data_IF_092404290113
#
_entry.id   IF_092404290113
#
_cell.length_a   1.000
_cell.length_b   1.000
_cell.length_c   1.000
_cell.angle_alpha   90.00
_cell.angle_beta   90.00
_cell.angle_gamma   90.00
#
_symmetry.space_group_name_H-M   'P 1'
#
loop_
_entity.id
_entity.type
_entity.pdbx_description
1 polymer ?
#
# COMPACT_ATOMS: atom_id res chain seq x y z
N UNK A 1 23.82 -21.52 17.40
CA UNK A 1 23.15 -20.39 18.08
C UNK A 1 24.10 -19.19 17.65
N UNK A 2 23.05 -18.12 16.97
CA UNK A 2 23.56 -16.33 17.49
C UNK A 2 22.81 -15.62 16.23
N UNK A 3 21.73 -15.27 17.23
CA UNK A 3 20.99 -14.06 16.82
C UNK A 3 21.30 -12.74 16.74
N UNK A 4 21.80 -12.04 16.05
CA UNK A 4 21.73 -10.47 15.94
C UNK A 4 20.34 -10.24 16.04
N UNK A 5 20.04 -9.34 17.41
CA UNK A 5 19.27 -8.85 17.31
C UNK A 5 19.45 -7.55 17.11
N UNK A 6 18.55 -7.00 15.80
CA UNK A 6 18.72 -5.94 15.07
C UNK A 6 18.04 -4.58 16.28
N UNK A 7 18.63 -3.55 16.36
CA UNK A 7 18.38 -2.24 16.85
C UNK A 7 16.66 -1.64 16.58
N UNK A 8 15.41 -1.41 17.19
CA UNK A 8 15.09 -0.32 16.93
C UNK A 8 14.82 0.62 17.63
N UNK A 9 15.26 1.74 16.73
CA UNK A 9 15.36 3.60 17.40
C UNK A 9 14.06 3.54 17.17
N UNK A 10 13.41 3.92 18.55
CA UNK A 10 12.40 4.53 18.57
C UNK A 10 13.05 6.09 18.80
N UNK A 11 12.50 7.23 17.62
CA UNK A 11 12.07 8.74 18.18
C UNK A 11 11.28 9.47 18.45
N UNK A 12 11.35 9.13 19.64
CA UNK A 12 10.41 10.08 20.58
C UNK A 12 10.20 11.45 20.13
N UNK A 13 9.78 11.65 19.52
CA UNK A 13 9.41 13.70 19.39
C UNK A 13 7.58 13.41 19.76
N UNK A 14 8.12 14.15 21.28
CA UNK A 14 6.90 14.56 21.75
C UNK A 14 6.62 16.27 20.98
N UNK A 15 4.84 15.90 20.79
CA UNK A 15 3.98 17.15 20.74
C UNK A 15 2.86 17.45 21.56
N UNK A 16 2.96 18.33 22.69
CA UNK A 16 2.18 18.48 23.41
C UNK A 16 1.29 18.66 22.68
N UNK A 17 -0.31 18.50 22.94
CA UNK A 17 -1.21 19.47 22.69
C UNK A 17 -2.19 20.95 23.02
N UNK A 18 -1.94 21.65 22.17
CA UNK A 18 -3.12 22.97 22.30
C UNK A 18 -3.05 23.69 21.14
N UNK A 19 -4.21 23.36 20.39
CA UNK A 19 -4.27 24.31 18.84
C UNK A 19 -5.15 23.41 18.00
N UNK A 20 -6.47 23.83 18.10
CA UNK A 20 -7.65 23.85 17.24
C UNK A 20 -7.22 23.31 15.53
N UNK A 21 -7.53 22.34 15.28
CA UNK A 21 -7.24 22.04 14.02
C UNK A 21 -8.20 21.11 13.38
N UNK A 22 -9.22 21.61 12.61
CA UNK A 22 -9.86 20.89 12.13
C UNK A 22 -9.93 20.30 10.79
N UNK A 23 -9.42 18.94 10.69
CA UNK A 23 -8.78 17.61 9.82
C UNK A 23 -9.56 16.75 10.29
N UNK A 24 -10.40 16.16 9.15
CA UNK A 24 -11.32 15.19 9.53
C UNK A 24 -10.00 14.03 8.51
N UNK A 25 -9.28 13.80 9.35
CA UNK A 25 -8.32 12.28 8.96
C UNK A 25 -9.50 11.01 9.14
N UNK A 26 -10.18 10.65 7.34
CA UNK A 26 -10.29 9.27 7.79
C UNK A 26 -9.80 8.02 8.41
N UNK A 27 -9.37 7.44 9.18
CA UNK A 27 -8.67 6.18 9.14
C UNK A 27 -10.35 5.24 9.12
N UNK A 28 -9.19 4.47 7.66
CA UNK A 28 -10.08 3.28 7.31
C UNK A 28 -9.21 1.94 8.67
N UNK A 29 -10.19 1.75 9.13
CA UNK A 29 -9.51 0.50 10.09
C UNK A 29 -9.97 -0.47 9.72
N UNK A 30 -9.15 -1.89 9.05
CA UNK A 30 -9.57 -3.05 8.68
C UNK A 30 -9.20 -3.86 9.92
N UNK A 31 -9.89 -4.88 10.22
CA UNK A 31 -9.91 -5.48 11.67
C UNK A 31 -8.80 -6.26 11.35
N UNK A 32 -7.66 -6.16 12.43
CA UNK A 32 -6.93 -7.11 13.27
C UNK A 32 -6.25 -8.43 12.74
N UNK A 33 -5.01 -7.58 12.84
CA UNK A 33 -3.58 -8.73 13.00
C UNK A 33 -2.85 -8.67 11.39
N UNK A 34 -2.09 -8.07 11.31
CA UNK A 34 -0.92 -7.67 10.97
C UNK A 34 -0.16 -6.53 10.30
N UNK A 35 1.10 -6.41 10.79
CA UNK A 35 1.50 -4.61 10.68
C UNK A 35 0.46 -3.94 9.75
N UNK A 36 0.11 -2.48 10.57
CA UNK A 36 -0.61 -2.08 9.58
C UNK A 36 0.42 -0.77 8.82
N UNK A 37 -0.09 -0.89 7.82
CA UNK A 37 0.26 0.81 7.18
C UNK A 37 -0.29 1.87 7.89
N UNK A 38 0.72 2.44 8.32
CA UNK A 38 0.32 3.85 8.66
C UNK A 38 -0.10 5.25 7.73
N UNK A 39 -1.24 5.20 7.28
CA UNK A 39 -1.25 6.42 6.69
C UNK A 39 -1.54 7.91 7.58
N UNK A 40 -0.32 8.67 7.71
CA UNK A 40 -0.32 10.06 8.57
C UNK A 40 -0.31 10.88 8.10
N UNK A 41 -1.09 12.48 7.88
CA UNK A 41 -0.83 13.70 7.49
C UNK A 41 -1.02 14.06 5.80
N UNK A 42 -0.36 13.49 5.00
CA UNK A 42 -0.11 13.34 3.93
C UNK A 42 0.52 11.92 3.35
N UNK A 43 -0.27 11.01 3.13
CA UNK A 43 -0.65 9.60 3.14
C UNK A 43 0.70 9.30 2.46
N UNK A 44 1.70 8.53 2.61
CA UNK A 44 2.79 8.39 1.95
C UNK A 44 2.37 6.96 1.70
N UNK A 45 2.62 6.78 0.42
CA UNK A 45 2.50 4.75 0.12
C UNK A 45 3.35 4.85 -0.51
N UNK A 46 4.47 3.32 -0.17
CA UNK A 46 6.02 2.98 -0.62
C UNK A 46 5.73 1.47 -0.74
N UNK A 47 5.33 1.54 -1.90
CA UNK A 47 5.43 -0.17 -2.14
C UNK A 47 6.80 -0.74 -2.35
N UNK A 48 7.02 -1.92 -2.28
CA UNK A 48 8.37 -3.23 -2.28
C UNK A 48 9.26 -2.32 -3.43
N UNK A 49 8.66 -1.70 -4.25
CA UNK A 49 10.11 -1.66 -5.34
C UNK A 49 10.46 -0.15 -4.92
N UNK A 50 10.31 0.05 -3.77
CA UNK A 50 10.94 1.73 -3.17
C UNK A 50 10.30 2.79 -3.68
N UNK A 51 9.12 2.75 -4.82
CA UNK A 51 9.22 4.45 -5.07
C UNK A 51 8.12 4.80 -4.14
N UNK A 52 7.95 6.09 -3.69
CA UNK A 52 7.66 6.91 -3.17
C UNK A 52 6.69 7.53 -3.76
N UNK A 53 5.03 7.29 -2.94
CA UNK A 53 3.57 8.12 -3.78
C UNK A 53 2.76 8.61 -2.65
N UNK A 54 1.99 9.51 -2.77
CA UNK A 54 1.36 10.47 -1.97
C UNK A 54 -0.49 9.91 -2.54
N UNK A 55 -0.74 9.28 -1.32
CA UNK A 55 -2.39 8.92 -1.67
C UNK A 55 -2.63 9.98 -1.52
N UNK A 56 -4.01 10.40 -2.77
CA UNK A 56 -4.80 11.06 -2.99
C UNK A 56 -6.42 10.84 -2.86
N UNK A 57 -6.78 9.74 -2.75
CA UNK A 57 -8.07 9.41 -2.74
C UNK A 57 -7.98 7.98 -2.14
N UNK A 58 -9.09 7.21 -0.80
CA UNK A 58 -9.07 6.41 -0.65
C UNK A 58 -10.75 6.08 -0.38
N UNK A 59 -11.37 4.91 -1.00
CA UNK A 59 -12.46 4.16 -1.12
C UNK A 59 -12.96 3.47 -0.12
N UNK A 60 -14.26 3.53 -0.18
CA UNK A 60 -15.16 2.40 0.97
C UNK A 60 -15.00 1.10 0.45
N UNK A 61 -14.51 0.24 -0.43
CA UNK A 61 -13.83 -0.50 -0.78
C UNK A 61 -12.48 -0.96 -0.31
N UNK A 62 -11.70 -0.38 -0.14
CA UNK A 62 -10.30 -0.28 0.30
C UNK A 62 -9.78 -0.16 -0.45
N UNK A 63 -9.78 0.15 -1.68
CA UNK A 63 -9.04 0.90 -3.05
C UNK A 63 -8.57 2.00 -2.76
N UNK A 64 -7.69 2.35 -3.58
CA UNK A 64 -7.13 3.52 -2.96
C UNK A 64 -6.36 4.22 -4.66
N UNK A 65 -6.32 5.67 -4.52
CA UNK A 65 -5.26 6.71 -5.64
C UNK A 65 -3.88 6.92 -5.08
N UNK A 66 -3.05 6.76 -5.88
CA UNK A 66 -1.87 7.50 -5.44
C UNK A 66 -1.13 8.66 -6.59
N UNK A 67 -0.34 9.32 -6.49
CA UNK A 67 0.30 10.22 -7.08
C UNK A 67 1.77 9.70 -6.88
N UNK A 68 2.93 9.80 -8.23
CA UNK A 68 3.94 9.82 -7.92
C UNK A 68 4.99 10.93 -6.73
N UNK A 69 5.57 10.63 -5.88
CA UNK A 69 6.32 11.52 -5.44
C UNK A 69 8.09 11.69 -5.80
N UNK A 70 8.08 12.74 -7.02
CA UNK A 70 9.06 12.89 -7.87
C UNK A 70 10.55 13.23 -7.42
N UNK A 71 10.19 14.72 -6.16
CA UNK A 71 11.25 14.71 -4.87
C UNK A 71 9.95 15.30 -3.49
N UNK A 72 11.04 14.68 -3.18
CA UNK A 72 10.59 14.44 -1.35
C UNK A 72 10.73 16.02 -1.06
N UNK A 73 11.20 16.98 -1.32
CA UNK A 73 11.47 18.13 -1.14
C UNK A 73 9.87 19.06 -1.39
N UNK A 74 9.50 19.17 -2.62
CA UNK A 74 8.45 19.30 -2.91
C UNK A 74 7.27 18.84 -2.63
N UNK A 75 7.12 17.82 -2.04
CA UNK A 75 5.76 17.05 -2.23
C UNK A 75 4.81 17.74 -1.06
N UNK A 76 5.48 18.79 -0.07
CA UNK A 76 4.19 19.48 1.18
C UNK A 76 3.86 20.50 -0.15
N UNK A 77 3.96 20.97 -0.94
CA UNK A 77 4.10 22.33 -1.29
C UNK A 77 3.37 21.84 -2.95
N UNK A 78 3.39 20.72 -3.39
CA UNK A 78 2.69 20.07 -4.78
C UNK A 78 1.31 20.10 -4.69
N UNK A 79 0.47 20.88 -5.21
CA UNK A 79 -0.62 20.43 -4.90
C UNK A 79 -1.38 19.66 -5.81
N UNK A 80 -1.80 19.06 -5.23
CA UNK A 80 -2.12 16.93 -5.29
C UNK A 80 -3.46 17.32 -6.54
N UNK A 81 -3.36 16.01 -7.31
CA UNK A 81 -4.44 15.90 -8.20
C UNK A 81 -5.97 15.69 -7.99
N UNK A 82 -6.69 16.53 -7.26
CA UNK A 82 -7.93 16.54 -7.13
C UNK A 82 -9.19 16.40 -7.88
N UNK A 83 -8.72 15.84 -9.08
CA UNK A 83 -9.83 15.66 -9.88
C UNK A 83 -10.89 14.31 -9.89
N UNK A 84 -11.93 14.23 -9.91
CA UNK A 84 -12.72 12.71 -9.79
C UNK A 84 -12.01 11.58 -10.50
N UNK A 85 -12.24 10.63 -10.31
CA UNK A 85 -12.36 9.06 -11.14
C UNK A 85 -12.10 9.35 -12.51
N UNK A 86 -13.62 9.83 -12.63
CA UNK A 86 -14.24 9.99 -14.15
C UNK A 86 -13.03 10.60 -15.14
N UNK A 87 -11.95 11.45 -14.46
CA UNK A 87 -11.24 12.25 -15.56
C UNK A 87 -10.00 11.78 -15.47
N UNK A 88 -9.85 10.28 -14.67
CA UNK A 88 -8.55 9.51 -14.95
C UNK A 88 -8.63 8.34 -16.20
N UNK A 89 -7.87 8.26 -17.04
CA UNK A 89 -7.36 7.78 -18.21
C UNK A 89 -6.50 6.40 -17.98
N UNK A 90 -6.93 5.39 -18.09
CA UNK A 90 -6.15 3.95 -18.20
C UNK A 90 -5.23 4.18 -18.79
N UNK A 91 -3.86 3.80 -18.20
CA UNK A 91 -2.51 3.82 -19.45
C UNK A 91 -1.82 1.97 -19.26
N UNK A 92 -2.11 1.93 -18.48
CA UNK A 92 -2.07 0.65 -18.19
C UNK A 92 -2.28 -0.28 -16.98
N UNK A 93 -2.19 -1.45 -17.16
CA UNK A 93 -2.44 -2.54 -15.76
C UNK A 93 -1.25 -3.59 -15.63
N UNK A 94 -1.12 -3.74 -14.18
CA UNK A 94 -0.44 -4.41 -13.69
C UNK A 94 -1.05 -5.36 -12.63
N UNK A 95 -1.27 -6.68 -12.32
CA UNK A 95 -0.97 -6.92 -10.59
C UNK A 95 0.55 -7.60 -10.41
N UNK A 96 0.00 -6.80 -9.03
CA UNK A 96 0.86 -7.20 -7.87
C UNK A 96 0.73 -8.16 -6.96
N UNK A 97 1.62 -8.93 -6.59
CA UNK A 97 1.70 -10.24 -5.76
C UNK A 97 2.76 -10.17 -4.84
N UNK A 98 2.40 -10.86 -3.37
CA UNK A 98 3.13 -10.91 -2.69
C UNK A 98 2.83 -12.19 -1.53
N UNK A 99 3.74 -13.02 -1.18
CA UNK A 99 3.42 -14.44 -0.50
C UNK A 99 3.19 -14.39 0.73
N UNK A 100 2.33 -14.82 1.15
CA UNK A 100 1.61 -14.67 2.57
C UNK A 100 2.39 -15.93 3.64
N UNK A 101 2.25 -17.15 2.86
CA UNK A 101 2.66 -18.26 3.27
C UNK A 101 2.03 -18.81 4.75
N UNK A 102 0.56 -18.78 5.33
CA UNK A 102 0.07 -19.19 6.58
C UNK A 102 -0.76 -20.96 5.90
N UNK A 103 -1.02 -21.37 7.15
CA UNK A 103 -1.88 -22.61 6.85
C UNK A 103 -3.30 -22.37 5.51
N UNK A 104 -3.81 -20.72 5.84
CA UNK A 104 -4.63 -20.99 5.03
C UNK A 104 -4.84 -20.00 3.85
N UNK A 105 -3.98 -19.49 3.61
CA UNK A 105 -3.51 -18.40 2.55
C UNK A 105 -1.94 -18.30 1.98
N UNK A 106 -1.66 -18.74 0.70
CA UNK A 106 -0.51 -18.41 0.15
C UNK A 106 -0.12 -17.63 -0.44
N UNK A 107 -1.21 -16.39 -0.96
CA UNK A 107 -0.35 -15.16 -1.65
C UNK A 107 -1.63 -14.52 -1.63
N UNK A 108 -0.92 -12.95 -1.35
CA UNK A 108 -2.56 -11.95 -1.93
C UNK A 108 -2.01 -11.42 -2.98
N UNK A 109 -2.93 -10.58 -3.75
CA UNK A 109 -2.88 -10.13 -5.30
C UNK A 109 -3.67 -9.01 -5.27
N UNK A 110 -3.28 -7.73 -5.92
CA UNK A 110 -4.40 -6.75 -6.05
C UNK A 110 -3.23 -6.27 -7.40
N UNK A 111 -4.86 -5.58 -8.13
CA UNK A 111 -4.66 -4.76 -9.13
C UNK A 111 -4.14 -3.51 -9.55
N UNK A 112 -3.28 -2.81 -10.17
CA UNK A 112 -2.71 -1.60 -10.02
C UNK A 112 -3.60 -0.98 -11.72
N UNK A 113 -3.36 -0.10 -11.65
CA UNK A 113 -3.98 0.53 -12.73
C UNK A 113 -2.99 2.21 -13.18
N UNK A 114 -2.32 2.21 -13.85
CA UNK A 114 -1.61 3.55 -14.02
C UNK A 114 -2.68 4.29 -14.81
N UNK A 115 -2.69 5.61 -14.33
CA UNK A 115 -3.65 6.70 -15.13
C UNK A 115 -3.08 8.05 -15.45
N UNK A 116 -3.92 8.43 -16.54
CA UNK A 116 -3.64 10.39 -16.68
C UNK A 116 -5.00 10.76 -16.34
N UNK A 117 -4.71 11.51 -15.39
CA UNK A 117 -5.52 12.63 -15.59
C UNK A 117 -5.84 13.89 -16.90
N UNK A 118 -6.96 13.37 -17.53
CA UNK A 118 -7.45 14.29 -18.19
C UNK A 118 -7.44 15.96 -18.31
N UNK A 119 -7.68 16.00 -17.13
CA UNK A 119 -7.88 17.78 -16.71
C UNK A 119 -6.53 18.40 -16.48
N UNK A 120 -6.10 17.36 -15.79
CA UNK A 120 -4.31 18.56 -15.30
C UNK A 120 -3.24 17.97 -15.64
N UNK A 121 -3.28 16.50 -16.87
CA UNK A 121 -2.58 15.99 -17.66
C UNK A 121 -1.18 15.68 -17.11
N UNK A 122 -1.41 15.17 -15.36
CA UNK A 122 -0.76 14.58 -14.59
C UNK A 122 -0.98 12.90 -14.88
N UNK A 123 0.63 12.26 -15.00
CA UNK A 123 0.94 10.96 -15.25
C UNK A 123 1.60 9.91 -14.38
N UNK A 124 0.88 8.76 -14.45
CA UNK A 124 1.97 7.91 -13.07
C UNK A 124 0.98 7.93 -12.16
N UNK A 125 -0.24 8.74 -12.10
CA UNK A 125 -1.23 8.37 -11.16
C UNK A 125 -1.49 6.73 -11.12
N UNK A 126 -1.56 6.18 -9.99
CA UNK A 126 -2.19 4.45 -9.55
C UNK A 126 -3.51 4.32 -9.25
N UNK A 127 -4.02 3.39 -9.24
CA UNK A 127 -4.99 3.13 -8.78
C UNK A 127 -4.95 1.55 -8.13
N UNK A 128 -5.25 1.59 -6.86
CA UNK A 128 -4.72 0.33 -6.09
C UNK A 128 -6.15 -0.66 -5.56
N UNK A 129 -6.35 -2.04 -6.37
CA UNK A 129 -7.53 -2.77 -5.53
C UNK A 129 -7.21 -3.06 -4.40
N UNK A 130 -8.14 -3.64 -3.22
CA UNK A 130 -8.14 -4.39 -2.19
C UNK A 130 -6.98 -5.59 -2.29
N UNK A 131 -6.95 -5.82 -1.52
CA UNK A 131 -5.45 -7.11 -1.43
C UNK A 131 -6.77 -8.49 -1.72
N UNK A 132 -6.59 -9.51 -2.75
CA UNK A 132 -7.10 -10.23 -2.58
C UNK A 132 -6.47 -11.40 -2.00
N UNK A 133 -7.01 -12.45 -0.78
CA UNK A 133 -6.15 -13.58 -0.26
C UNK A 133 -6.71 -14.42 -1.10
N UNK A 134 -5.57 -15.31 -1.78
CA UNK A 134 -5.70 -16.37 -2.08
C UNK A 134 -5.23 -17.94 -1.35
N UNK A 135 -5.60 -18.67 -1.14
CA UNK A 135 -5.38 -19.95 -0.64
C UNK A 135 -5.03 -21.18 -1.31
N UNK A 136 -4.75 -20.99 -2.32
CA UNK A 136 -4.92 -22.32 -3.43
C UNK A 136 -3.01 -22.30 -3.37
N UNK A 137 -2.47 -23.44 -2.27
CA UNK A 137 -1.38 -23.73 -1.97
C UNK A 137 -1.37 -24.55 -3.12
N UNK A 138 0.60 -24.73 -3.67
CA UNK A 138 0.90 -25.70 -5.20
C UNK A 138 1.48 -26.56 -4.12
N UNK A 139 1.76 -27.52 -3.88
CA UNK A 139 2.53 -28.31 -3.98
C UNK A 139 3.28 -29.24 -4.85
N UNK A 140 4.51 -29.78 -5.20
CA UNK A 140 4.40 -30.54 -6.16
C UNK A 140 4.62 -31.80 -5.66
N UNK A 141 4.94 -32.74 -6.15
CA UNK A 141 4.67 -34.08 -6.06
C UNK A 141 5.28 -34.92 -4.82
N UNK A 142 4.95 -35.69 -3.89
CA UNK A 142 5.92 -36.06 -3.08
C UNK A 142 6.44 -35.34 -1.75
N UNK A 143 6.02 -33.89 -2.06
CA UNK A 143 6.74 -32.50 -1.24
C UNK A 143 5.54 -32.01 -0.29
N UNK A 144 6.22 -31.95 0.64
CA UNK A 144 5.26 -31.39 2.14
C UNK A 144 5.19 -29.33 1.72
N UNK A 145 6.45 -28.75 1.08
CA UNK A 145 6.43 -27.33 0.37
C UNK A 145 5.67 -27.09 -0.39
N UNK A 146 5.38 -25.73 0.00
CA UNK A 146 4.61 -25.07 -1.12
C UNK A 146 5.50 -24.54 -2.13
N UNK A 147 5.14 -24.59 -3.56
CA UNK A 147 6.67 -24.09 -4.25
C UNK A 147 6.06 -22.66 -4.39
N UNK A 148 5.20 -21.51 -4.24
CA UNK A 148 4.65 -20.40 -4.55
C UNK A 148 5.23 -19.73 -3.34
N UNK A 149 5.01 -20.20 -1.88
CA UNK A 149 4.70 -19.29 -0.73
C UNK A 149 6.15 -20.09 0.25
N UNK A 150 6.45 -21.23 0.36
CA UNK A 150 7.34 -21.57 0.80
C UNK A 150 6.78 -22.70 2.06
N UNK A 151 5.10 -22.25 2.78
CA UNK A 151 4.71 -22.97 3.31
C UNK A 151 4.97 -24.48 3.87
N UNK A 152 4.65 -25.14 4.72
CA UNK A 152 5.40 -26.68 4.70
C UNK A 152 4.09 -27.13 5.72
N UNK A 153 3.30 -27.75 5.21
CA UNK A 153 2.10 -28.63 5.70
C UNK A 153 2.45 -29.44 6.52
N UNK A 154 2.02 -29.89 7.76
CA UNK A 154 2.17 -30.42 9.16
C UNK A 154 2.08 -31.96 8.30
#
# INVERSE_FOLDING_TARGET
MNGLKKWMVVLMTGVTLMGNVIGMGTTVIASKNETQESLSGVDVYMPENGSLERVIRVYEDGSFVTEPINDIRTYATNTPCEHPARYLEARGKKTDFQTVGTAGICYKERLIISNKCKKCNRIGIKTYSPWSYCSKHSYPALKKTCKICGYTKK
#
